data_IF_791538299186
#
_entry.id   IF_791538299186
#
_cell.length_a   1.000
_cell.length_b   1.000
_cell.length_c   1.000
_cell.angle_alpha   90.00
_cell.angle_beta   90.00
_cell.angle_gamma   90.00
#
_symmetry.space_group_name_H-M   'P 1'
#
loop_
_entity.id
_entity.type
_entity.pdbx_description
1 polymer ?
#
# COMPACT_ATOMS: atom_id res chain seq x y z
N UNK A 1 16.10 -1.97 7.37
CA UNK A 1 15.04 -2.29 6.74
C UNK A 1 14.69 -2.98 5.28
N UNK A 2 14.16 -3.89 5.01
CA UNK A 2 14.31 -4.84 4.01
C UNK A 2 13.77 -3.96 2.61
N UNK A 3 14.87 -4.52 1.80
CA UNK A 3 14.35 -3.47 0.52
C UNK A 3 13.57 -4.12 -0.41
N UNK A 4 12.50 -4.67 0.30
CA UNK A 4 11.16 -5.80 -0.88
C UNK A 4 10.39 -4.88 -1.27
N UNK A 5 10.54 -4.50 -2.59
CA UNK A 5 9.06 -4.37 -3.38
C UNK A 5 8.08 -5.16 -3.22
N UNK A 6 6.72 -4.60 -2.50
CA UNK A 6 5.76 -5.38 -3.05
C UNK A 6 4.96 -5.02 -4.26
N UNK A 7 4.57 -4.37 -4.17
CA UNK A 7 3.68 -4.19 -5.91
C UNK A 7 4.13 -2.60 -6.49
N UNK A 8 4.08 -3.21 -8.08
CA UNK A 8 4.28 -1.91 -9.11
C UNK A 8 2.70 -1.50 -9.66
N UNK A 9 2.42 0.23 -9.96
CA UNK A 9 1.40 -0.01 -10.65
C UNK A 9 1.78 1.48 -11.41
N UNK A 10 0.69 2.05 -11.49
CA UNK A 10 0.73 3.51 -12.38
C UNK A 10 -0.18 4.31 -10.73
N UNK A 11 0.86 5.20 -11.08
CA UNK A 11 0.30 6.45 -10.00
C UNK A 11 -0.15 7.73 -10.75
N UNK A 12 -1.65 7.84 -10.43
CA UNK A 12 -2.13 9.16 -10.88
C UNK A 12 -2.14 10.31 -9.81
N UNK A 13 -1.70 11.22 -9.54
CA UNK A 13 -2.04 12.43 -8.72
C UNK A 13 -3.03 13.12 -8.70
N UNK A 14 -3.52 13.58 -7.92
CA UNK A 14 -4.70 14.81 -8.59
C UNK A 14 -4.43 15.97 -8.48
N UNK A 15 -4.77 16.74 -9.13
CA UNK A 15 -4.34 18.36 -9.42
C UNK A 15 -4.72 19.18 -8.18
N UNK A 16 -4.96 18.97 -7.17
CA UNK A 16 -5.78 19.51 -5.83
C UNK A 16 -4.41 19.23 -4.99
N UNK A 17 -3.16 18.31 -5.32
CA UNK A 17 -2.21 18.51 -4.29
C UNK A 17 -1.07 19.07 -5.59
N UNK A 18 -0.11 19.22 -4.22
CA UNK A 18 1.51 19.10 -4.64
C UNK A 18 2.57 18.38 -5.38
N UNK A 19 3.32 18.02 -6.06
CA UNK A 19 3.85 17.57 -6.63
C UNK A 19 4.79 16.50 -5.50
N UNK A 20 5.21 15.47 -5.75
CA UNK A 20 5.63 14.42 -5.04
C UNK A 20 6.81 13.64 -5.49
N UNK A 21 7.62 13.34 -4.80
CA UNK A 21 8.88 12.87 -4.96
C UNK A 21 9.25 11.33 -4.00
N UNK A 22 10.23 10.32 -4.57
CA UNK A 22 10.68 9.26 -4.15
C UNK A 22 11.04 9.56 -2.70
N UNK A 23 10.21 8.65 -2.13
CA UNK A 23 10.03 8.60 -0.03
C UNK A 23 9.00 8.71 0.16
N UNK A 24 7.92 9.18 -0.84
CA UNK A 24 6.30 9.92 -0.52
C UNK A 24 5.75 8.58 0.61
N UNK A 25 5.12 8.67 1.58
CA UNK A 25 4.81 7.82 1.97
C UNK A 25 2.94 8.31 2.11
N UNK A 26 1.96 7.73 1.52
CA UNK A 26 0.43 8.14 1.91
C UNK A 26 -0.07 7.04 1.99
N UNK A 27 -1.21 7.03 2.25
CA UNK A 27 -2.01 5.93 2.50
C UNK A 27 -2.77 5.30 1.37
N UNK A 28 -2.62 3.24 1.68
CA UNK A 28 -3.56 2.96 0.51
C UNK A 28 -4.84 2.31 1.11
N UNK A 29 -5.98 2.64 0.49
CA UNK A 29 -6.98 1.87 0.91
C UNK A 29 -7.12 0.72 0.03
N UNK A 30 -6.45 -0.54 1.02
CA UNK A 30 -6.65 -2.13 0.73
C UNK A 30 -7.85 -2.29 1.35
N UNK A 31 -8.39 -2.09 2.24
CA UNK A 31 -10.01 -2.51 2.50
C UNK A 31 -10.98 -1.16 2.56
N UNK A 32 -12.38 -1.83 2.52
CA UNK A 32 -12.87 -0.87 3.03
C UNK A 32 -12.74 0.14 4.35
N UNK A 33 -12.69 -1.19 5.24
CA UNK A 33 -12.27 -0.27 6.38
C UNK A 33 -10.87 -0.53 6.93
N UNK A 34 -9.76 -0.87 5.93
CA UNK A 34 -8.45 -0.70 5.95
C UNK A 34 -7.49 -0.02 5.32
N UNK A 35 -6.42 1.22 6.21
CA UNK A 35 -5.82 1.71 5.30
C UNK A 35 -4.60 1.01 5.68
N UNK A 36 -3.39 1.18 4.82
CA UNK A 36 -1.83 1.29 5.17
C UNK A 36 -1.36 2.47 4.50
N UNK A 37 -0.10 2.65 5.37
CA UNK A 37 1.04 3.12 4.81
C UNK A 37 2.16 2.54 4.09
N UNK A 38 2.02 3.09 2.39
CA UNK A 38 3.35 2.73 1.80
C UNK A 38 4.62 3.44 1.43
N UNK A 39 5.72 3.33 1.03
CA UNK A 39 6.66 4.04 0.66
C UNK A 39 6.67 4.09 -0.94
N UNK A 40 6.79 5.09 -1.89
CA UNK A 40 6.35 5.22 -3.04
C UNK A 40 7.97 5.55 -3.44
N UNK A 41 8.55 4.53 -4.56
CA UNK A 41 9.67 4.93 -5.26
C UNK A 41 9.41 5.17 -6.35
N UNK A 42 10.21 5.99 -7.57
CA UNK A 42 9.34 6.83 -8.64
C UNK A 42 11.04 6.20 -9.43
N UNK A 43 10.37 5.20 -10.16
CA UNK A 43 12.41 4.91 -11.02
C UNK A 43 12.68 5.30 -11.93
N UNK A 44 11.56 6.21 -12.66
CA UNK A 44 12.18 7.02 -14.14
C UNK A 44 11.89 7.99 -13.92
N UNK A 45 11.75 8.88 -13.09
CA UNK A 45 11.81 10.34 -12.48
C UNK A 45 11.85 11.00 -11.03
N UNK A 46 12.58 11.94 -10.67
CA UNK A 46 12.55 12.48 -9.48
C UNK A 46 11.56 13.50 -8.72
N UNK A 47 10.28 13.44 -9.68
CA UNK A 47 9.29 14.41 -9.15
C UNK A 47 7.92 13.80 -10.12
N UNK A 48 6.82 13.67 -9.68
CA UNK A 48 5.21 13.92 -9.76
C UNK A 48 4.90 14.53 -10.11
N UNK A 49 4.21 15.53 -10.88
CA UNK A 49 3.35 16.59 -10.92
C UNK A 49 2.00 15.73 -11.17
N UNK A 50 1.35 17.11 -10.23
CA UNK A 50 -0.34 16.31 -10.70
C UNK A 50 -0.90 16.07 -12.16
N UNK A 51 -1.64 15.36 -12.16
CA UNK A 51 -2.48 15.29 -13.37
C UNK A 51 -1.51 14.58 -14.29
N UNK A 52 -0.18 14.06 -13.92
CA UNK A 52 0.87 13.09 -14.79
C UNK A 52 0.39 11.41 -14.46
N UNK A 53 0.20 10.96 -15.26
CA UNK A 53 1.08 9.06 -14.62
C UNK A 53 2.02 8.78 -14.57
N UNK A 54 2.42 8.65 -13.17
CA UNK A 54 4.22 7.66 -12.87
C UNK A 54 3.80 6.32 -12.71
N UNK A 55 5.08 5.38 -13.29
CA UNK A 55 5.31 4.52 -12.62
C UNK A 55 5.98 4.40 -11.24
N UNK A 56 5.29 4.03 -10.86
CA UNK A 56 5.78 3.43 -9.04
C UNK A 56 5.59 2.08 -8.43
N UNK A 57 7.12 2.00 -7.25
CA UNK A 57 7.38 0.88 -6.80
C UNK A 57 6.80 1.01 -5.57
N UNK A 58 5.90 0.45 -5.01
CA UNK A 58 5.31 0.47 -3.58
C UNK A 58 6.19 -0.88 -2.52
N UNK A 59 6.34 0.06 -1.42
CA UNK A 59 6.77 -1.18 -0.44
C UNK A 59 5.19 -0.69 0.77
N UNK A 60 4.90 -1.63 0.75
CA UNK A 60 3.99 -1.67 2.25
C UNK A 60 4.56 -1.48 3.98
N UNK A 61 4.33 -1.16 4.93
CA UNK A 61 4.64 -1.19 6.11
C UNK A 61 4.74 -2.64 6.45
N UNK A 62 3.55 -3.21 6.43
CA UNK A 62 3.13 -4.53 7.15
C UNK A 62 2.55 -5.55 6.23
N UNK A 63 2.76 -5.66 5.21
CA UNK A 63 1.89 -6.87 4.12
C UNK A 63 1.52 -7.92 4.24
N UNK A 64 2.34 -8.68 5.61
CA UNK A 64 1.75 -10.25 5.87
C UNK A 64 0.51 -9.79 6.99
N UNK A 65 -0.05 -8.37 7.07
CA UNK A 65 -1.36 -8.00 8.23
C UNK A 65 -2.55 -8.76 7.32
N UNK A 66 -2.33 -8.01 6.26
CA UNK A 66 -3.53 -8.05 5.22
C UNK A 66 -2.77 -8.96 4.13
N UNK A 67 -2.76 -9.82 3.60
CA UNK A 67 -2.71 -10.80 2.62
C UNK A 67 -3.84 -11.15 1.55
N UNK A 68 -3.89 -11.25 0.90
CA UNK A 68 -4.64 -11.48 -0.44
C UNK A 68 -6.00 -10.05 -0.74
N UNK A 69 -5.12 -9.13 -0.96
CA UNK A 69 -5.72 -7.64 -1.22
C UNK A 69 -5.29 -7.15 -1.86
N UNK A 70 -4.91 -7.56 -3.39
CA UNK A 70 -3.79 -6.70 -4.45
C UNK A 70 -4.55 -7.96 -5.85
N UNK A 71 -4.86 -7.57 -7.07
CA UNK A 71 -4.98 -8.29 -8.32
C UNK A 71 -4.34 -7.16 -9.80
N UNK A 72 -3.27 -7.61 -10.43
CA UNK A 72 -3.53 -6.71 -11.34
C UNK A 72 -4.67 -6.32 -11.97
N UNK A 73 -4.78 -4.69 -12.54
CA UNK A 73 -5.71 -4.01 -12.57
C UNK A 73 -6.28 -3.49 -11.46
N UNK A 74 -6.26 -3.52 -10.46
CA UNK A 74 -6.98 -3.05 -9.23
C UNK A 74 -6.58 -1.42 -9.14
N UNK A 75 -8.04 -0.59 -8.74
CA UNK A 75 -7.30 0.31 -8.44
C UNK A 75 -7.54 0.97 -7.27
N UNK A 76 -6.79 1.55 -6.17
CA UNK A 76 -6.31 2.13 -5.11
C UNK A 76 -6.55 3.17 -5.08
N UNK A 77 -7.54 3.59 -4.01
CA UNK A 77 -7.06 5.11 -3.36
C UNK A 77 -6.15 5.41 -2.81
N UNK A 78 -5.58 6.62 -3.19
CA UNK A 78 -3.97 6.93 -2.10
C UNK A 78 -4.85 7.92 -1.49
N UNK A 79 -4.65 8.32 0.28
CA UNK A 79 -5.04 9.22 1.00
C UNK A 79 -4.01 9.55 1.76
N UNK A 80 -4.47 11.13 2.16
CA UNK A 80 -3.80 11.76 3.20
C UNK A 80 -4.70 11.81 4.34
N UNK A 81 -4.60 11.09 5.47
CA UNK A 81 -5.41 11.28 6.16
C UNK A 81 -6.98 10.47 5.66
N UNK A 82 -8.05 11.89 5.94
CA UNK A 82 -8.76 11.29 5.24
C UNK A 82 -9.55 11.78 3.93
N UNK A 83 -8.22 12.61 3.15
CA UNK A 83 -8.78 12.84 1.87
C UNK A 83 -7.63 12.33 0.74
N UNK A 84 -8.36 12.23 -0.17
CA UNK A 84 -8.13 11.51 -1.16
C UNK A 84 -7.30 12.40 -2.40
N UNK A 85 -6.57 11.92 -2.65
CA UNK A 85 -5.15 12.90 -3.13
C UNK A 85 -4.01 11.95 -4.80
N UNK A 86 -4.82 10.90 -4.44
CA UNK A 86 -4.85 10.41 -6.22
C UNK A 86 -5.26 9.40 -5.92
N UNK A 87 -4.71 8.10 -7.37
CA UNK A 87 -5.52 6.66 -7.60
C UNK A 87 -4.39 5.86 -8.11
N UNK A 88 -4.17 4.76 -7.63
CA UNK A 88 -2.61 3.75 -8.33
C UNK A 88 -3.40 2.67 -8.82
N UNK A 89 -2.99 2.32 -9.95
CA UNK A 89 -3.63 1.11 -10.59
C UNK A 89 -2.42 0.48 -10.64
N UNK A 90 -2.59 -1.13 -10.22
CA UNK A 90 -1.87 -2.36 -9.67
C UNK A 90 -1.36 -2.67 -11.31
N UNK A 91 -0.08 -2.57 -11.47
CA UNK A 91 0.33 -3.77 -13.21
C UNK A 91 1.36 -5.13 -12.42
N UNK A 92 1.31 -4.75 -11.15
CA UNK A 92 2.36 -5.96 -11.21
C UNK A 92 2.91 -6.17 -9.93
N UNK A 93 2.52 -7.29 -9.15
CA UNK A 93 2.65 -8.04 -7.88
C UNK A 93 3.66 -8.72 -7.38
N UNK A 94 4.83 -8.27 -6.87
CA UNK A 94 6.14 -8.80 -6.68
C UNK A 94 6.17 -9.82 -5.51
N UNK A 95 5.05 -9.46 -4.15
CA UNK A 95 4.87 -9.87 -2.96
C UNK A 95 3.73 -10.45 -2.77
N UNK A 96 4.22 -12.00 -3.09
CA UNK A 96 3.01 -12.93 -3.76
C UNK A 96 1.92 -13.03 -2.37
N UNK A 97 2.24 -13.03 -1.38
CA UNK A 97 1.14 -12.67 -0.28
C UNK A 97 -0.28 -12.20 -0.22
N UNK A 98 0.17 -10.85 -1.22
CA UNK A 98 -1.30 -9.73 -1.39
C UNK A 98 -1.82 -9.88 -2.78
N UNK A 99 -1.23 -11.34 -3.43
CA UNK A 99 -1.79 -11.58 -4.83
C UNK A 99 -3.06 -12.56 -4.45
N UNK A 100 -4.13 -12.14 -5.15
CA UNK A 100 -5.24 -12.72 -5.02
C UNK A 100 -6.35 -12.70 -6.50
N UNK A 101 -7.33 -14.07 -6.69
CA UNK A 101 -8.10 -13.43 -7.80
C UNK A 101 -9.52 -12.46 -7.23
N UNK A 102 -9.91 -11.71 -8.28
CA UNK A 102 -10.95 -10.50 -7.87
C UNK A 102 -12.01 -11.13 -6.94
N UNK A 103 -12.34 -12.38 -7.87
CA UNK A 103 -13.36 -13.10 -7.02
C UNK A 103 -13.79 -13.62 -6.00
N UNK A 104 -12.17 -13.69 -5.46
CA UNK A 104 -12.01 -13.88 -4.17
C UNK A 104 -11.71 -13.10 -3.33
N UNK A 105 -11.61 -11.95 -3.41
CA UNK A 105 -11.27 -10.53 -2.63
C UNK A 105 -12.12 -10.42 -1.32
N UNK A 106 -11.96 -10.36 -0.49
CA UNK A 106 -12.81 -10.08 0.32
C UNK A 106 -12.85 -8.59 0.99
N UNK A 107 -14.09 -7.81 0.74
CA UNK A 107 -14.04 -6.29 0.49
C UNK A 107 -13.87 -5.40 2.18
N UNK A 108 -14.27 -6.18 3.13
CA UNK A 108 -13.51 -6.07 4.65
C UNK A 108 -12.20 -6.76 4.91
N UNK A 109 -11.33 -5.88 5.59
CA UNK A 109 -10.42 -6.51 6.55
C UNK A 109 -11.18 -7.07 7.40
N UNK A 110 -10.62 -8.45 8.10
CA UNK A 110 -10.70 -9.09 8.95
C UNK A 110 -9.66 -9.41 9.82
N UNK A 111 -9.12 -9.43 10.99
CA UNK A 111 -8.04 -9.90 11.79
C UNK A 111 -7.82 -10.80 11.49
N UNK A 112 -6.29 -11.46 10.94
CA UNK A 112 -6.16 -12.67 11.33
C UNK A 112 -6.18 -13.10 12.13
N UNK A 113 -7.23 -14.49 13.27
CA UNK A 113 -7.03 -14.72 14.55
C UNK A 113 -5.93 -15.19 15.09
N UNK A 114 -4.42 -14.92 14.17
CA UNK A 114 -3.25 -14.90 15.33
C UNK A 114 -2.46 -14.03 15.79
N UNK A 115 -3.05 -13.15 15.25
CA UNK A 115 -2.14 -11.35 15.88
C UNK A 115 -2.44 -11.69 17.81
N UNK A 116 -3.11 -12.53 17.87
CA UNK A 116 -3.78 -12.64 19.70
C UNK A 116 -2.59 -13.61 20.58
N UNK A 117 -1.50 -13.60 19.93
CA UNK A 117 -0.77 -13.98 20.75
C UNK A 117 -0.07 -13.15 21.62
N UNK A 118 -0.38 -12.83 23.36
CA UNK A 118 0.34 -12.01 24.06
C UNK A 118 1.83 -11.95 23.89
N UNK A 119 2.35 -11.16 22.89
CA UNK A 119 3.94 -10.78 23.61
C UNK A 119 4.46 -10.95 25.04
N UNK A 120 4.43 -12.24 24.92
CA UNK A 120 5.40 -12.35 26.76
C UNK A 120 5.92 -11.36 27.11
N UNK A 121 5.45 -11.00 27.98
CA UNK A 121 6.03 -9.98 28.74
C UNK A 121 7.08 -9.87 29.49
N UNK A 122 8.24 -9.20 28.81
CA UNK A 122 9.86 -9.28 29.68
C UNK A 122 9.43 -9.30 30.94
N UNK A 123 9.47 -10.14 31.81
CA UNK A 123 9.57 -10.48 33.23
C UNK A 123 10.36 -9.62 33.66
N UNK A 124 10.20 -8.32 34.53
CA UNK A 124 10.55 -7.48 35.46
C UNK A 124 12.02 -8.49 35.99
N UNK A 125 12.84 -8.63 36.16
CA UNK A 125 14.14 -8.88 36.89
C UNK A 125 13.87 -8.28 37.81
N UNK A 126 13.67 -8.78 39.45
CA UNK A 126 13.73 -7.90 40.59
C UNK A 126 15.32 -8.34 40.84
#
# INVERSE_FOLDING_TARGET
>A
MNNRIDFEGVFHLFPSHVAVMSGYRPQHLLHENYQSSGTHTYPDRALVNPDEPALVQVQLISPEVYPCCLWEGRVLSILEGTRLVGKLTVRKIINKSLGVLQENYKSRWEDPARLDKPRRQCSEVK
#
